data_IF_465215849769
#
_entry.id   IF_465215849769
#
_cell.length_a   1.000
_cell.length_b   1.000
_cell.length_c   1.000
_cell.angle_alpha   90.00
_cell.angle_beta   90.00
_cell.angle_gamma   90.00
#
_symmetry.space_group_name_H-M   'P 1'
#
loop_
_entity.id
_entity.type
_entity.pdbx_description
1 polymer ?
#
# COMPACT_ATOMS: atom_id res chain seq x y z
N UNK A 1 -10.28 31.12 -18.24
CA UNK A 1 -9.42 30.16 -17.80
C UNK A 1 -9.57 29.23 -16.95
N UNK A 2 -9.82 28.08 -17.09
CA UNK A 2 -10.93 26.82 -15.98
C UNK A 2 -9.19 27.04 -15.33
N UNK A 3 -9.16 26.85 -13.93
CA UNK A 3 -8.40 26.86 -12.96
C UNK A 3 -8.40 25.16 -12.89
N UNK A 4 -7.53 24.38 -13.32
CA UNK A 4 -6.89 23.15 -13.40
C UNK A 4 -7.55 23.13 -11.36
N UNK A 5 -8.00 22.56 -10.96
CA UNK A 5 -8.34 21.45 -9.66
C UNK A 5 -7.05 20.42 -9.42
N UNK A 6 -6.66 21.28 -8.08
CA UNK A 6 -5.62 20.07 -7.84
C UNK A 6 -6.48 18.72 -7.68
N UNK A 7 -6.23 17.64 -8.13
CA UNK A 7 -7.03 16.47 -8.13
C UNK A 7 -6.87 15.79 -6.73
N UNK A 8 -8.12 16.28 -6.04
CA UNK A 8 -8.23 15.54 -4.83
C UNK A 8 -8.12 14.44 -4.86
N UNK A 9 -7.27 14.02 -4.19
CA UNK A 9 -6.44 12.91 -3.74
C UNK A 9 -7.29 12.00 -2.25
N UNK A 10 -7.90 11.31 -2.30
CA UNK A 10 -9.03 10.43 -2.02
C UNK A 10 -8.15 9.51 -0.44
N UNK A 11 -8.25 9.67 0.40
CA UNK A 11 -7.48 9.26 1.80
C UNK A 11 -8.49 7.99 2.50
N UNK A 12 -7.67 7.25 3.12
CA UNK A 12 -7.86 6.34 3.66
C UNK A 12 -7.11 6.51 5.23
N UNK A 13 -8.29 6.63 5.67
CA UNK A 13 -7.86 6.04 7.43
C UNK A 13 -6.58 5.57 7.96
N UNK A 14 -5.73 5.43 8.58
CA UNK A 14 -4.36 4.16 8.53
C UNK A 14 -5.07 3.66 10.16
N UNK A 15 -5.95 4.19 10.67
CA UNK A 15 -6.37 3.41 12.02
C UNK A 15 -5.18 4.11 13.15
N UNK A 16 -4.00 5.08 13.11
CA UNK A 16 -3.52 5.22 13.95
C UNK A 16 -3.21 6.52 13.49
N UNK A 17 -3.83 7.61 15.22
CA UNK A 17 -4.31 9.00 14.84
C UNK A 17 -2.97 10.53 14.69
N UNK A 18 -1.62 9.61 15.10
CA UNK A 18 -0.46 10.05 14.77
C UNK A 18 0.20 9.88 13.25
N UNK A 19 0.13 8.74 12.55
CA UNK A 19 -0.17 8.38 11.52
C UNK A 19 -0.66 9.38 10.07
N UNK A 20 -2.11 9.36 10.54
CA UNK A 20 -3.12 9.99 9.69
C UNK A 20 -2.77 11.83 9.78
N UNK A 21 -2.12 12.07 11.15
CA UNK A 21 -1.36 13.73 10.98
C UNK A 21 -1.04 14.03 10.10
N UNK A 22 0.20 12.68 10.25
CA UNK A 22 1.60 13.27 9.41
C UNK A 22 1.04 12.45 8.06
N UNK A 23 0.33 11.84 7.35
CA UNK A 23 -0.38 12.13 6.32
C UNK A 23 -1.30 12.89 5.66
N UNK A 24 -1.99 13.59 6.47
CA UNK A 24 -2.97 14.50 5.82
C UNK A 24 -4.09 14.25 5.87
N UNK A 25 -4.23 12.98 6.55
CA UNK A 25 -5.85 12.62 6.99
C UNK A 25 -5.41 11.03 6.68
N UNK A 26 -4.53 10.24 6.38
CA UNK A 26 -4.57 9.31 6.21
C UNK A 26 -3.58 8.45 4.64
N UNK A 27 -3.59 7.05 4.33
CA UNK A 27 -3.63 6.54 3.12
C UNK A 27 -4.02 7.43 1.51
N UNK A 28 -2.97 8.06 0.68
CA UNK A 28 -3.22 8.39 -0.37
C UNK A 28 -3.75 7.51 -1.41
N UNK A 29 -5.24 7.68 -2.08
CA UNK A 29 -5.70 6.87 -2.64
C UNK A 29 -5.13 7.46 -4.49
N UNK A 30 -5.39 6.92 -5.29
CA UNK A 30 -5.10 7.71 -6.99
C UNK A 30 -3.83 7.66 -6.68
N UNK A 31 -2.63 7.18 -6.29
CA UNK A 31 -0.87 6.71 -6.27
C UNK A 31 -0.57 5.73 -5.95
N UNK A 32 0.63 5.51 -6.63
CA UNK A 32 1.45 4.47 -5.85
C UNK A 32 2.15 5.12 -4.19
N UNK A 33 2.24 4.36 -3.59
CA UNK A 33 2.33 4.38 -2.30
C UNK A 33 3.59 3.24 -2.44
N UNK A 34 5.12 3.85 -1.83
CA UNK A 34 6.16 2.82 -1.65
C UNK A 34 5.86 2.67 -0.09
N UNK A 35 6.37 1.32 0.39
CA UNK A 35 6.37 0.73 1.80
C UNK A 35 7.74 0.10 1.86
N UNK A 36 8.99 0.81 2.33
CA UNK A 36 10.07 0.05 2.79
C UNK A 36 10.77 -0.60 3.98
N UNK A 37 10.60 -2.20 3.82
CA UNK A 37 11.01 -3.10 4.48
C UNK A 37 12.02 -3.38 5.39
N UNK A 38 12.62 -3.61 6.48
CA UNK A 38 13.98 -4.12 6.77
C UNK A 38 14.37 -5.46 6.44
N UNK A 39 13.26 -6.24 6.34
CA UNK A 39 12.92 -7.76 6.17
C UNK A 39 11.29 -7.95 5.75
N UNK A 40 10.70 -9.78 5.87
CA UNK A 40 9.85 -9.90 5.48
C UNK A 40 9.13 -9.96 6.88
N UNK A 41 7.74 -9.61 7.03
CA UNK A 41 7.74 -9.96 8.37
C UNK A 41 7.48 -9.06 9.36
N UNK A 42 8.02 -7.52 9.11
CA UNK A 42 8.33 -6.69 9.87
C UNK A 42 6.98 -6.00 10.28
N UNK A 43 5.83 -6.67 10.49
CA UNK A 43 4.78 -5.75 10.67
C UNK A 43 3.67 -5.08 9.62
N UNK A 44 4.10 -5.23 8.51
CA UNK A 44 3.80 -4.37 7.51
C UNK A 44 2.11 -4.69 7.44
N UNK A 45 1.62 -5.89 7.26
CA UNK A 45 0.23 -6.28 7.43
C UNK A 45 -0.66 -6.00 8.76
N UNK A 46 0.10 -5.87 9.96
CA UNK A 46 -0.61 -5.44 10.89
C UNK A 46 -0.63 -3.63 10.97
N UNK A 47 0.65 -2.90 10.17
CA UNK A 47 -0.13 -1.55 9.96
C UNK A 47 -1.17 -1.20 8.96
N UNK A 48 -1.16 -2.25 7.91
CA UNK A 48 -2.16 -2.40 6.67
C UNK A 48 -3.39 -2.20 6.73
N UNK A 49 -3.75 -3.28 8.17
CA UNK A 49 -4.55 -3.33 8.26
C UNK A 49 -6.22 -2.98 8.72
N UNK A 50 -6.16 -1.58 9.18
CA UNK A 50 -7.45 -1.05 9.63
C UNK A 50 -7.87 -0.04 8.21
N UNK A 51 -6.88 -0.11 7.09
CA UNK A 51 -7.33 0.34 5.74
C UNK A 51 -8.05 -1.00 5.06
N UNK A 52 -7.40 -2.02 5.07
CA UNK A 52 -7.84 -3.18 4.40
C UNK A 52 -9.01 -3.75 4.92
N UNK A 53 -9.28 -3.53 6.10
CA UNK A 53 -10.48 -3.54 6.71
C UNK A 53 -11.71 -2.77 6.42
N UNK A 54 -11.21 -1.75 6.44
CA UNK A 54 -11.99 -0.29 5.97
C UNK A 54 -12.38 -0.75 4.44
N UNK A 55 -11.76 -0.89 3.60
CA UNK A 55 -11.83 -1.21 2.46
C UNK A 55 -12.74 -2.53 1.85
N UNK A 56 -12.30 -3.70 2.31
CA UNK A 56 -13.01 -4.94 2.67
C UNK A 56 -14.59 -4.66 3.20
N UNK A 57 -15.25 -3.91 4.09
CA UNK A 57 -16.00 -4.03 4.69
C UNK A 57 -17.42 -2.43 4.41
N UNK A 58 -16.73 -1.82 3.85
CA UNK A 58 -17.16 -0.27 2.98
C UNK A 58 -17.49 -1.17 1.38
N UNK A 59 -18.86 -1.46 1.69
CA UNK A 59 -19.98 -1.48 0.47
C UNK A 59 -20.03 -0.08 -0.01
N UNK A 60 -19.20 0.53 -0.56
CA UNK A 60 -19.18 2.22 -1.10
C UNK A 60 -20.12 1.63 -2.84
N UNK A 61 -21.46 1.52 -3.05
CA UNK A 61 -21.93 1.70 -3.98
C UNK A 61 -21.83 2.91 -5.25
N UNK A 62 -20.33 3.94 -4.72
CA UNK A 62 -20.18 5.28 -5.59
C UNK A 62 -19.03 4.86 -6.43
N UNK A 63 -18.46 3.63 -6.52
CA UNK A 63 -17.65 2.93 -7.51
C UNK A 63 -18.77 2.12 -8.29
N UNK A 64 -19.08 2.27 -9.59
CA UNK A 64 -20.17 2.07 -10.09
C UNK A 64 -19.71 0.38 -9.92
N UNK A 65 -20.50 -0.18 -9.83
CA UNK A 65 -20.72 -1.38 -9.68
C UNK A 65 -19.74 -2.78 -9.65
N UNK A 66 -18.30 -2.24 -8.88
CA UNK A 66 -17.56 -2.97 -9.01
C UNK A 66 -16.80 -3.42 -7.37
N UNK A 67 -17.55 -4.59 -6.57
CA UNK A 67 -17.15 -4.42 -5.41
C UNK A 67 -15.98 -4.23 -5.13
N UNK A 68 -15.40 -4.14 -3.69
CA UNK A 68 -14.01 -3.51 -2.89
C UNK A 68 -12.86 -4.78 -2.74
N UNK A 69 -12.97 -5.13 -3.88
CA UNK A 69 -11.31 -6.46 -3.79
C UNK A 69 -10.41 -5.57 -3.46
N UNK A 70 -9.82 -6.46 -2.41
CA UNK A 70 -8.28 -6.27 -1.93
C UNK A 70 -7.43 -7.50 -2.57
N UNK A 71 -6.78 -7.02 -3.46
CA UNK A 71 -5.48 -7.88 -3.82
C UNK A 71 -4.26 -7.75 -3.10
N UNK A 72 -3.79 -8.94 -2.78
CA UNK A 72 -2.16 -9.22 -1.86
C UNK A 72 -1.53 -9.88 -2.61
N UNK A 73 -0.30 -9.48 -3.32
CA UNK A 73 0.23 -10.12 -4.37
C UNK A 73 1.60 -10.50 -4.00
N UNK A 74 2.10 -11.62 -4.50
CA UNK A 74 3.17 -11.96 -3.92
C UNK A 74 3.36 -12.07 -2.65
N UNK A 75 2.61 -12.32 -1.16
CA UNK A 75 2.91 -12.10 0.13
C UNK A 75 4.14 -13.36 0.30
N UNK A 76 5.05 -13.04 1.14
CA UNK A 76 5.88 -13.02 1.58
C UNK A 76 5.54 -14.63 2.16
N UNK A 77 4.43 -14.33 2.96
CA UNK A 77 4.06 -15.68 3.95
C UNK A 77 2.42 -15.99 3.40
N UNK A 78 1.67 -17.03 3.65
CA UNK A 78 0.17 -17.17 3.03
C UNK A 78 -0.23 -16.42 4.51
N UNK A 79 -0.51 -15.52 4.70
CA UNK A 79 -1.50 -14.20 5.33
C UNK A 79 -2.38 -15.24 6.67
N UNK A 80 -2.40 -15.23 7.66
CA UNK A 80 -3.38 -15.88 8.55
C UNK A 80 -4.62 -15.37 9.09
N UNK A 81 -5.54 -16.53 8.09
CA UNK A 81 -7.03 -16.05 7.80
C UNK A 81 -7.88 -15.35 9.32
N UNK A 82 -7.99 -16.41 10.24
CA UNK A 82 -8.41 -15.85 11.46
C UNK A 82 -7.67 -14.63 11.83
N UNK A 83 -6.54 -14.00 12.00
CA UNK A 83 -6.11 -13.07 12.15
C UNK A 83 -6.70 -12.00 11.48
N UNK A 84 -6.46 -12.18 10.05
CA UNK A 84 -7.26 -11.06 8.98
C UNK A 84 -9.07 -10.84 10.01
N UNK A 85 -9.36 -11.94 10.18
CA UNK A 85 -11.00 -11.65 10.54
C UNK A 85 -11.02 -11.08 11.73
N UNK A 86 -9.68 -11.25 12.80
CA UNK A 86 -10.20 -10.29 14.21
C UNK A 86 -9.70 -9.00 13.77
N UNK A 87 -8.84 -9.03 13.06
CA UNK A 87 -8.20 -7.44 12.32
C UNK A 87 -9.76 -6.64 11.41
N UNK A 88 -10.61 -7.33 11.46
CA UNK A 88 -11.87 -6.48 11.08
C UNK A 88 -11.95 -6.81 9.02
N UNK A 89 -11.22 -7.82 8.66
CA UNK A 89 -11.07 -7.75 7.33
C UNK A 89 -11.91 -8.42 6.87
N UNK A 90 -13.17 -8.45 5.64
CA UNK A 90 -14.30 -9.36 5.27
C UNK A 90 -13.09 -10.62 3.94
N UNK A 91 -12.92 -11.63 4.56
CA UNK A 91 -12.00 -13.03 4.00
C UNK A 91 -13.03 -13.14 2.42
N UNK A 92 -14.27 -12.87 2.45
CA UNK A 92 -14.81 -12.89 1.10
C UNK A 92 -14.33 -11.65 0.29
N UNK A 93 -13.58 -10.52 0.40
CA UNK A 93 -12.99 -9.72 -0.56
C UNK A 93 -11.62 -9.66 -0.21
N UNK A 94 -10.90 -10.36 0.10
CA UNK A 94 -9.10 -10.61 -0.26
C UNK A 94 -8.93 -11.62 -1.17
N UNK A 95 -8.30 -11.20 -1.93
CA UNK A 95 -7.77 -12.18 -3.00
C UNK A 95 -6.40 -11.81 -3.29
N UNK A 96 -5.85 -13.25 -3.11
CA UNK A 96 -4.17 -13.93 -2.48
C UNK A 96 -3.82 -14.38 -4.06
N UNK A 97 -2.92 -13.23 -5.15
CA UNK A 97 -2.19 -13.98 -6.35
C UNK A 97 -0.56 -14.14 -5.75
N UNK A 98 -0.28 -15.29 -5.77
CA UNK A 98 0.84 -16.47 -6.00
C UNK A 98 1.48 -16.08 -7.56
N UNK A 99 2.74 -15.35 -7.04
CA UNK A 99 3.49 -15.05 -8.54
C UNK A 99 5.22 -16.43 -8.37
N UNK A 100 5.31 -16.81 -9.78
CA UNK A 100 6.43 -17.83 -9.47
C UNK A 100 7.71 -17.22 -9.69
N UNK A 101 7.45 -15.67 -10.15
CA UNK A 101 8.89 -14.99 -9.99
C UNK A 101 8.84 -13.89 -9.82
N UNK A 102 9.97 -12.87 -9.27
CA UNK A 102 9.82 -11.66 -8.80
C UNK A 102 9.31 -10.73 -9.70
N UNK A 103 9.77 -10.79 -10.81
CA UNK A 103 9.44 -10.07 -11.64
C UNK A 103 7.99 -9.74 -12.23
N UNK A 104 7.51 -11.07 -12.09
CA UNK A 104 5.52 -11.33 -12.12
C UNK A 104 5.12 -10.42 -11.09
N UNK A 105 5.72 -10.13 -10.05
CA UNK A 105 4.54 -9.24 -9.19
C UNK A 105 4.30 -7.99 -9.60
N UNK A 106 5.17 -7.14 -10.16
CA UNK A 106 4.75 -5.97 -10.54
C UNK A 106 4.07 -6.30 -11.90
N UNK A 107 3.89 -7.09 -12.61
CA UNK A 107 3.20 -6.94 -13.64
C UNK A 107 1.56 -7.41 -12.91
N UNK A 108 1.51 -8.58 -12.45
CA UNK A 108 0.56 -8.58 -11.67
C UNK A 108 -0.16 -7.65 -10.84
N UNK A 109 0.80 -6.69 -10.25
CA UNK A 109 0.07 -5.77 -9.72
C UNK A 109 -0.54 -4.34 -11.11
N UNK A 110 0.47 -4.45 -11.84
CA UNK A 110 -0.50 -3.79 -13.23
C UNK A 110 -1.64 -4.01 -13.81
N UNK A 111 -1.79 -5.42 -14.07
CA UNK A 111 -2.64 -5.96 -14.68
C UNK A 111 -4.22 -5.65 -13.50
N UNK A 112 -4.09 -5.97 -12.49
CA UNK A 112 -4.79 -5.79 -11.16
C UNK A 112 -5.30 -4.18 -11.18
N UNK A 113 -4.20 -3.28 -11.52
CA UNK A 113 -4.64 -1.83 -11.57
C UNK A 113 -5.09 -1.53 -13.02
N UNK A 114 -4.88 -2.63 -14.37
CA UNK A 114 -5.61 -2.26 -15.45
C UNK A 114 -7.04 -2.69 -15.34
N UNK A 115 -7.69 -3.59 -14.88
CA UNK A 115 -9.12 -4.26 -14.29
C UNK A 115 -10.15 -3.14 -13.87
N UNK A 116 -9.35 -2.55 -13.13
CA UNK A 116 -9.89 -1.69 -12.66
C UNK A 116 -11.16 -1.99 -11.86
N UNK A 117 -11.42 -3.20 -11.07
CA UNK A 117 -12.38 -4.32 -10.08
C UNK A 117 -11.52 -4.28 -8.36
N UNK A 118 -10.51 -3.67 -8.65
CA UNK A 118 -9.73 -3.52 -7.02
C UNK A 118 -9.60 -1.94 -6.26
N UNK A 119 -10.15 -2.41 -5.09
CA UNK A 119 -10.48 -0.92 -4.40
C UNK A 119 -9.01 -0.51 -3.46
N UNK A 120 -8.19 -1.42 -3.37
CA UNK A 120 -6.94 -1.35 -2.93
C UNK A 120 -6.05 -2.95 -3.55
N UNK A 121 -4.60 -2.71 -3.26
CA UNK A 121 -3.89 -3.73 -4.08
C UNK A 121 -2.45 -3.65 -3.25
N UNK A 122 -2.10 -4.58 -2.61
CA UNK A 122 -0.49 -4.76 -1.78
C UNK A 122 0.34 -5.52 -2.16
N UNK A 123 1.59 -4.98 -3.41
CA UNK A 123 2.41 -5.96 -3.69
C UNK A 123 3.39 -6.06 -2.73
N UNK A 124 4.41 -7.41 -2.56
CA UNK A 124 5.21 -7.59 -1.87
C UNK A 124 6.83 -7.47 -3.56
N UNK A 125 7.37 -6.60 -3.78
CA UNK A 125 8.27 -6.69 -4.51
C UNK A 125 9.67 -7.06 -3.90
N UNK A 126 10.07 -8.18 -3.86
CA UNK A 126 11.41 -8.58 -4.01
C UNK A 126 12.07 -8.30 -2.64
N UNK A 127 11.49 -8.10 -1.14
CA UNK A 127 12.03 -7.94 -0.36
C UNK A 127 13.44 -8.90 -0.26
N UNK A 128 13.84 -10.05 -0.87
CA UNK A 128 14.71 -10.53 -0.68
C UNK A 128 15.49 -10.84 -1.40
N UNK A 129 15.02 -10.43 -3.09
CA UNK A 129 15.60 -10.55 -3.99
C UNK A 129 16.18 -9.81 -5.06
N UNK A 130 17.58 -9.39 -5.86
CA UNK A 130 18.27 -8.48 -6.40
C UNK A 130 17.14 -7.77 -7.36
N UNK A 131 16.13 -8.04 -8.12
CA UNK A 131 16.00 -7.82 -8.88
C UNK A 131 14.96 -6.46 -8.72
N UNK A 132 15.71 -5.19 -9.22
CA UNK A 132 15.26 -3.97 -9.49
C UNK A 132 14.21 -4.05 -9.91
N UNK A 133 13.38 -3.01 -9.77
CA UNK A 133 12.16 -2.28 -10.26
C UNK A 133 12.49 -1.18 -11.57
N UNK A 134 12.15 -1.71 -12.50
CA UNK A 134 12.93 -0.39 -13.40
C UNK A 134 11.95 1.11 -13.86
N UNK A 135 12.46 2.45 -13.72
CA UNK A 135 11.55 3.30 -13.41
C UNK A 135 10.23 3.41 -14.15
N UNK A 136 10.44 3.07 -15.47
CA UNK A 136 9.64 2.88 -16.31
C UNK A 136 8.22 1.84 -15.87
N UNK A 137 8.17 0.82 -15.24
CA UNK A 137 7.37 0.24 -14.53
C UNK A 137 6.78 0.86 -13.32
N UNK A 138 7.29 1.83 -12.54
CA UNK A 138 6.71 2.21 -11.24
C UNK A 138 6.06 3.67 -11.91
N UNK A 139 6.69 4.15 -12.65
CA UNK A 139 5.72 5.28 -13.51
C UNK A 139 4.43 4.95 -13.93
N UNK A 140 4.45 3.60 -14.85
CA UNK A 140 3.34 2.93 -15.14
C UNK A 140 2.29 2.68 -13.99
N UNK A 141 2.47 2.08 -12.70
CA UNK A 141 1.85 1.84 -12.01
C UNK A 141 1.19 2.66 -11.27
N UNK A 142 2.14 3.61 -10.70
CA UNK A 142 1.76 5.18 -10.65
C UNK A 142 0.46 5.69 -11.39
N UNK A 143 0.68 5.69 -12.85
CA UNK A 143 -0.50 5.98 -13.37
C UNK A 143 -1.72 5.56 -13.53
N UNK A 144 -1.34 4.09 -13.25
CA UNK A 144 -2.67 3.52 -13.59
C UNK A 144 -3.55 3.77 -11.73
N UNK A 145 -2.66 3.64 -11.05
CA UNK A 145 -3.25 3.87 -9.47
C UNK A 145 -4.01 5.05 -9.71
N UNK A 146 -3.59 6.07 -10.06
CA UNK A 146 -4.06 6.95 -10.17
C UNK A 146 -5.57 6.89 -11.20
N UNK A 147 -5.51 6.59 -12.63
CA UNK A 147 -6.69 6.32 -13.24
C UNK A 147 -7.63 5.80 -12.46
N UNK A 148 -7.35 4.28 -11.95
CA UNK A 148 -8.62 3.41 -11.36
C UNK A 148 -8.95 4.29 -9.68
N UNK A 149 -8.08 5.58 -9.20
CA UNK A 149 -7.93 5.76 -7.96
C UNK A 149 -8.32 4.99 -6.95
N UNK A 150 -7.12 3.93 -6.94
CA UNK A 150 -6.75 2.92 -6.58
C UNK A 150 -5.93 3.09 -5.52
N UNK A 151 -5.93 2.26 -3.80
CA UNK A 151 -5.36 2.20 -3.00
C UNK A 151 -3.98 1.38 -3.26
N UNK A 152 -3.20 2.22 -4.00
CA UNK A 152 -1.86 0.50 -4.37
C UNK A 152 -0.80 1.13 -3.23
N UNK A 153 -0.39 -0.30 -2.82
CA UNK A 153 1.35 0.13 -2.14
C UNK A 153 2.03 -1.27 -2.60
N UNK A 154 3.12 -0.57 -2.54
CA UNK A 154 4.17 -1.57 -3.69
C UNK A 154 5.12 -1.75 -2.08
N UNK A 155 5.49 -2.85 -1.63
CA UNK A 155 6.15 -3.12 -0.58
C UNK A 155 7.86 -3.60 -1.31
N UNK A 156 8.38 -3.35 -0.47
CA UNK A 156 10.13 -2.95 -1.04
C UNK A 156 11.21 -3.27 -0.32
N UNK A 157 12.14 -3.49 -0.71
CA UNK A 157 13.23 -3.64 0.44
C UNK A 157 13.64 -2.27 1.07
N UNK A 158 14.01 -2.09 2.17
CA UNK A 158 14.85 -0.77 2.69
C UNK A 158 15.88 -0.49 2.05
N UNK A 159 16.94 -1.08 1.39
CA UNK A 159 18.08 -0.29 0.45
C UNK A 159 17.26 0.01 -0.96
N UNK A 160 16.11 -0.07 -0.91
CA UNK A 160 15.81 0.47 -2.04
C UNK A 160 15.14 2.07 -2.01
N UNK A 161 15.58 2.70 -0.48
CA UNK A 161 15.61 4.01 -0.22
C UNK A 161 15.93 5.33 -1.00
N UNK A 162 17.26 4.61 -1.91
CA UNK A 162 17.76 5.69 -2.50
C UNK A 162 17.52 5.75 -4.36
N UNK A 163 16.94 4.57 -4.44
CA UNK A 163 16.55 4.49 -5.37
C UNK A 163 15.37 5.78 -5.84
N UNK A 164 15.06 6.23 -7.41
CA UNK A 164 14.75 7.19 -7.78
C UNK A 164 12.97 6.20 -7.61
N UNK A 165 11.92 6.87 -7.31
CA UNK A 165 10.37 6.46 -7.46
C UNK A 165 9.39 7.64 -8.02
N UNK A 166 8.49 7.15 -8.95
CA UNK A 166 7.51 8.30 -8.91
C UNK A 166 6.04 8.08 -7.72
N UNK A 167 6.59 7.04 -6.92
CA UNK A 167 5.65 7.14 -5.65
C UNK A 167 5.93 8.55 -5.06
N UNK A 168 4.12 8.81 -4.61
CA UNK A 168 3.93 10.17 -3.99
C UNK A 168 4.45 10.40 -2.66
N UNK A 169 4.43 9.09 -1.75
CA UNK A 169 4.31 8.24 -0.44
C UNK A 169 5.35 7.58 -0.55
N UNK A 170 6.82 7.68 0.32
CA UNK A 170 7.56 6.81 0.16
C UNK A 170 7.62 7.01 2.13
N UNK A 171 7.91 5.75 2.56
CA UNK A 171 7.76 5.54 4.34
C UNK A 171 8.82 3.87 4.60
N UNK A 172 9.56 4.50 5.43
CA UNK A 172 10.50 3.32 6.02
C UNK A 172 10.18 2.60 7.13
N UNK A 173 9.27 1.47 7.00
CA UNK A 173 9.35 0.73 8.60
C UNK A 173 10.12 0.63 9.20
N UNK A 174 10.06 0.73 10.66
CA UNK A 174 11.16 0.19 11.30
C UNK A 174 10.62 -0.65 12.80
N UNK A 175 11.14 -1.41 13.49
CA UNK A 175 10.54 -2.42 14.09
C UNK A 175 11.85 -2.01 15.59
N UNK A 176 11.36 -1.26 15.97
CA UNK A 176 12.69 -1.39 17.47
C UNK A 176 12.26 -1.91 18.67
N UNK A 177 10.96 -2.38 18.82
CA UNK A 177 10.65 -2.73 19.56
C UNK A 177 9.36 -4.37 19.29
N UNK A 178 9.01 -4.88 19.83
CA UNK A 178 7.94 -6.26 19.48
C UNK A 178 6.16 -5.56 19.53
N UNK A 179 6.31 -4.28 20.65
CA UNK A 179 4.87 -3.92 20.56
C UNK A 179 4.84 -2.53 19.83
N UNK A 180 5.44 -1.69 18.95
CA UNK A 180 5.97 -0.16 18.45
C UNK A 180 6.25 -0.86 16.98
N UNK A 181 5.74 0.07 16.30
CA UNK A 181 6.29 0.11 14.84
C UNK A 181 7.15 1.83 14.58
N UNK A 182 7.76 1.96 13.90
CA UNK A 182 8.39 3.16 13.75
C UNK A 182 8.29 3.45 12.52
N UNK A 183 7.90 4.72 11.64
CA UNK A 183 7.74 4.95 9.87
C UNK A 183 8.70 6.19 10.00
N UNK A 184 9.49 5.98 8.58
CA UNK A 184 10.60 7.32 8.67
C UNK A 184 9.69 8.31 7.51
N UNK A 185 8.52 8.57 7.17
CA UNK A 185 8.05 9.32 5.62
C UNK A 185 9.49 9.94 5.28
N UNK A 186 9.89 9.86 4.73
CA UNK A 186 10.92 10.35 3.89
C UNK A 186 10.39 11.16 2.63
N UNK A 187 9.39 11.23 2.09
CA UNK A 187 8.42 11.42 1.08
C UNK A 187 6.49 11.37 0.99
N UNK A 188 6.45 12.47 1.08
CA UNK A 188 4.81 12.83 0.96
C UNK A 188 4.25 13.97 0.16
N UNK A 189 4.58 13.70 -1.02
CA UNK A 189 3.93 14.87 -2.27
C UNK A 189 5.84 14.95 -1.95
N UNK A 190 5.63 16.93 -1.75
CA UNK A 190 7.12 17.07 -2.12
C UNK A 190 7.62 17.35 -0.67
N UNK A 191 7.07 16.90 0.59
CA UNK A 191 7.43 17.09 2.10
C UNK A 191 8.50 16.11 2.78
N UNK A 192 8.91 15.91 3.32
CA UNK A 192 9.40 14.78 3.81
C UNK A 192 8.42 15.25 5.52
N UNK A 193 7.93 14.41 5.96
CA UNK A 193 7.14 14.41 7.70
C UNK A 193 7.99 14.16 8.69
N UNK A 194 9.19 13.15 8.43
CA UNK A 194 9.70 13.08 9.60
C UNK A 194 9.67 11.45 10.01
N UNK A 195 9.83 11.07 11.02
CA UNK A 195 9.62 10.21 11.75
C UNK A 195 8.38 10.20 12.96
N UNK A 196 7.63 9.00 12.81
CA UNK A 196 6.08 8.78 13.32
C UNK A 196 6.03 7.30 13.93
N UNK A 197 5.84 7.37 15.36
CA UNK A 197 5.78 5.83 16.17
C UNK A 197 4.16 5.57 16.39
N UNK A 198 4.20 4.23 15.89
CA UNK A 198 2.85 3.76 16.61
C UNK A 198 2.59 2.37 17.10
N UNK A 199 1.69 2.19 17.70
CA UNK A 199 1.47 0.46 18.36
C UNK A 199 1.23 -0.66 17.20
N UNK A 200 1.79 -1.40 17.67
CA UNK A 200 1.63 -2.83 16.55
C UNK A 200 0.70 -3.31 16.73
N UNK A 201 -0.27 -3.71 15.79
CA UNK A 201 -1.27 -4.39 15.49
C UNK A 201 -1.22 -6.38 15.23
N UNK A 202 -1.78 -6.76 15.01
CA UNK A 202 -1.44 -8.21 15.25
C UNK A 202 -3.06 -8.70 14.61
#
# INVERSE_FOLDING_TARGET
>A
RPTIGRPTIGRIATGFPALDAALDGGWPTGTLTELLVPGQGSGELGLLSPALARLTTTTNATLAGTGSWVMLIAPPWIPYAPGLCWQGIALDRVLIVRVRQSPETLWAMEETLRSGTCAGVIAWAGTTARHQARDTQLQRLHLLAGKQQAWAILIRAARCRRERSPARLRLQLHCPSPTTLQLDIFKNGWRGTGTVTVERRF
#
